data_IF_484655151220
#
_entry.id   IF_484655151220
#
_cell.length_a   1.000
_cell.length_b   1.000
_cell.length_c   1.000
_cell.angle_alpha   90.00
_cell.angle_beta   90.00
_cell.angle_gamma   90.00
#
_symmetry.space_group_name_H-M   'P 1'
#
loop_
_entity.id
_entity.type
_entity.pdbx_description
1 polymer ?
#
# COMPACT_ATOMS: atom_id res chain seq x y z
N UNK A 1 -10.32 -23.17 -0.04
CA UNK A 1 -9.20 -22.95 -0.06
C UNK A 1 -8.76 -23.42 1.72
N UNK A 2 -7.80 -24.19 2.03
CA UNK A 2 -7.37 -24.18 3.15
C UNK A 2 -5.95 -23.59 3.33
N UNK A 3 -5.81 -22.87 4.60
CA UNK A 3 -4.79 -22.08 5.12
C UNK A 3 -4.45 -22.37 6.12
N UNK A 4 -2.90 -22.89 6.63
CA UNK A 4 -2.27 -23.64 7.29
C UNK A 4 -2.17 -22.05 8.48
N UNK A 5 -2.02 -21.43 9.59
CA UNK A 5 -1.75 -20.71 10.37
C UNK A 5 -0.96 -21.10 11.62
N UNK A 6 0.14 -19.86 11.69
CA UNK A 6 0.76 -20.33 12.84
C UNK A 6 -0.01 -20.44 14.12
N UNK A 7 0.22 -21.49 15.18
CA UNK A 7 -0.50 -21.63 16.94
C UNK A 7 -0.42 -20.37 16.84
N UNK A 8 0.03 -18.98 16.93
CA UNK A 8 0.21 -17.82 17.91
C UNK A 8 -0.87 -16.95 16.88
N UNK A 9 -0.52 -17.11 15.54
CA UNK A 9 -1.99 -16.08 15.12
C UNK A 9 -3.66 -16.94 15.07
N UNK A 10 -3.23 -18.23 14.94
CA UNK A 10 -4.20 -19.14 15.52
C UNK A 10 -5.55 -18.51 16.65
N UNK A 11 -4.63 -18.33 17.37
CA UNK A 11 -4.71 -18.50 19.12
C UNK A 11 -5.66 -17.14 18.98
N UNK A 12 -4.52 -15.75 18.02
CA UNK A 12 -4.71 -14.67 18.28
C UNK A 12 -6.39 -14.02 17.33
N UNK A 13 -6.45 -14.90 16.54
CA UNK A 13 -7.24 -15.02 15.81
C UNK A 13 -9.09 -15.42 16.46
N UNK A 14 -8.55 -16.38 17.46
CA UNK A 14 -9.68 -16.87 18.20
C UNK A 14 -10.35 -16.12 19.21
N UNK A 15 -9.18 -15.44 19.65
CA UNK A 15 -9.79 -14.57 20.64
C UNK A 15 -10.17 -13.37 20.31
N UNK A 16 -9.77 -12.72 19.04
CA UNK A 16 -11.08 -11.52 18.46
C UNK A 16 -12.12 -11.91 17.51
N UNK A 17 -12.26 -13.30 17.45
CA UNK A 17 -13.30 -13.96 17.15
C UNK A 17 -14.62 -13.78 18.68
N UNK A 18 -13.40 -14.20 19.49
CA UNK A 18 -14.68 -14.46 20.79
C UNK A 18 -14.90 -12.73 20.98
N UNK A 19 -13.72 -12.46 21.22
CA UNK A 19 -14.45 -10.23 21.30
C UNK A 19 -15.30 -9.75 20.55
N UNK A 20 -15.36 -9.87 19.25
CA UNK A 20 -15.68 -9.22 18.36
C UNK A 20 -17.40 -9.87 18.41
N UNK A 21 -17.56 -11.10 18.34
CA UNK A 21 -18.78 -12.18 18.33
C UNK A 21 -18.71 -12.58 16.55
N UNK A 22 -17.60 -11.93 16.02
CA UNK A 22 -17.73 -12.58 14.61
C UNK A 22 -16.96 -13.61 13.80
N UNK A 23 -17.29 -14.26 12.90
CA UNK A 23 -17.26 -15.57 13.10
C UNK A 23 -15.23 -15.35 12.58
N UNK A 24 -14.33 -16.41 12.44
CA UNK A 24 -13.21 -16.09 12.54
C UNK A 24 -12.91 -15.83 11.00
N UNK A 25 -13.47 -16.39 9.95
CA UNK A 25 -13.77 -16.72 8.77
C UNK A 25 -13.95 -15.14 7.55
N UNK A 26 -15.04 -15.12 8.85
CA UNK A 26 -15.47 -13.39 8.48
C UNK A 26 -14.16 -12.39 8.64
N UNK A 27 -13.52 -12.45 9.75
CA UNK A 27 -12.51 -11.42 10.19
C UNK A 27 -11.27 -11.48 8.50
N UNK A 28 -11.13 -12.66 8.79
CA UNK A 28 -10.07 -13.55 7.65
C UNK A 28 -10.17 -12.75 6.28
N UNK A 29 -11.24 -12.95 5.72
CA UNK A 29 -12.03 -12.72 4.20
C UNK A 29 -11.79 -11.13 4.79
N UNK A 30 -12.16 -10.60 5.52
CA UNK A 30 -12.59 -8.94 5.36
C UNK A 30 -10.85 -8.35 5.27
N UNK A 31 -10.14 -9.12 6.44
CA UNK A 31 -8.59 -8.68 6.64
C UNK A 31 -7.61 -9.34 5.33
N UNK A 32 -7.95 -10.44 4.30
CA UNK A 32 -7.98 -10.52 2.97
C UNK A 32 -8.27 -10.00 1.49
N UNK A 33 -9.27 -8.95 1.75
CA UNK A 33 -10.29 -8.73 1.04
C UNK A 33 -9.04 -7.20 0.79
N UNK A 34 -9.23 -6.55 2.40
CA UNK A 34 -8.11 -4.90 2.72
C UNK A 34 -7.11 -5.22 1.96
N UNK A 35 -6.30 -6.11 2.40
CA UNK A 35 -4.78 -6.44 1.70
C UNK A 35 -4.95 -6.21 0.09
N UNK A 36 -6.01 -7.03 -0.18
CA UNK A 36 -5.45 -7.44 -2.11
C UNK A 36 -5.93 -6.14 -2.34
N UNK A 37 -7.36 -5.09 -2.34
CA UNK A 37 -7.59 -3.99 -2.34
C UNK A 37 -6.53 -2.78 -2.33
N UNK A 38 -5.60 -2.57 -1.34
CA UNK A 38 -4.42 -1.84 -1.08
C UNK A 38 -3.38 -2.42 -2.50
N UNK A 39 -3.19 -3.50 -2.36
CA UNK A 39 -1.74 -4.12 -3.32
C UNK A 39 -2.49 -3.91 -4.84
N UNK A 40 -3.83 -3.90 -4.73
CA UNK A 40 -4.04 -3.53 -6.36
C UNK A 40 -4.02 -2.37 -6.81
N UNK A 41 -4.85 -1.23 -5.52
CA UNK A 41 -4.47 0.51 -6.04
C UNK A 41 -2.93 0.52 -6.14
N UNK A 42 -1.56 0.01 -5.79
CA UNK A 42 -0.68 0.47 -5.61
C UNK A 42 0.15 -0.46 -6.87
N UNK A 43 -0.61 -1.43 -7.36
CA UNK A 43 -0.08 -1.87 -8.27
C UNK A 43 -0.49 -1.35 -9.85
N UNK A 44 -1.76 -0.66 -9.52
CA UNK A 44 -2.64 0.47 -10.45
C UNK A 44 -1.78 1.93 -10.71
N UNK A 45 -1.38 1.40 -9.49
CA UNK A 45 -0.20 3.35 -9.75
C UNK A 45 1.19 2.86 -10.54
N UNK A 46 1.53 1.76 -10.14
CA UNK A 46 2.80 2.05 -11.05
C UNK A 46 3.03 1.11 -12.30
N UNK A 47 1.97 0.41 -12.65
CA UNK A 47 1.59 -0.18 -13.82
C UNK A 47 1.07 1.42 -14.62
N UNK A 48 0.45 2.14 -14.08
CA UNK A 48 0.43 2.95 -15.02
C UNK A 48 1.19 3.90 -15.13
N UNK A 49 2.37 4.35 -14.41
CA UNK A 49 3.69 5.15 -14.63
C UNK A 49 4.51 4.53 -15.06
N UNK A 50 5.01 3.09 -15.08
CA UNK A 50 5.42 2.31 -16.15
C UNK A 50 5.25 2.44 -17.57
N UNK A 51 3.65 2.25 -17.46
CA UNK A 51 3.18 2.36 -19.16
C UNK A 51 3.12 4.13 -19.51
N UNK A 52 3.23 5.02 -18.78
CA UNK A 52 3.40 6.27 -19.29
C UNK A 52 4.88 6.52 -19.65
N UNK A 53 6.07 5.92 -19.09
CA UNK A 53 7.23 6.03 -19.28
C UNK A 53 7.38 5.08 -20.84
N UNK A 54 6.81 3.83 -20.81
CA UNK A 54 6.94 3.14 -22.06
C UNK A 54 6.85 4.13 -23.12
N UNK A 55 5.00 4.43 -22.73
CA UNK A 55 4.99 5.23 -24.26
C UNK A 55 5.37 6.54 -24.72
N UNK A 56 6.38 6.76 -23.57
CA UNK A 56 6.90 8.17 -24.04
C UNK A 56 5.78 9.28 -23.31
N UNK A 57 4.64 9.04 -22.67
CA UNK A 57 3.54 10.47 -22.66
C UNK A 57 4.46 10.94 -21.57
N UNK A 58 5.30 10.74 -21.05
CA UNK A 58 5.79 11.73 -19.38
C UNK A 58 7.87 12.00 -20.12
N UNK A 59 8.40 12.80 -20.61
CA UNK A 59 9.13 13.27 -20.59
C UNK A 59 10.46 12.88 -18.73
N UNK A 60 11.83 11.91 -18.88
CA UNK A 60 12.29 11.61 -18.15
C UNK A 60 13.20 12.60 -17.73
N UNK A 61 13.19 13.20 -16.41
CA UNK A 61 14.44 14.24 -15.70
C UNK A 61 15.26 13.54 -15.00
N UNK A 62 16.85 14.06 -15.24
CA UNK A 62 17.47 13.72 -14.36
C UNK A 62 17.39 13.44 -12.95
N UNK A 63 18.00 12.30 -12.05
CA UNK A 63 17.61 12.20 -10.62
C UNK A 63 17.72 13.34 -9.73
N UNK A 64 19.20 13.92 -9.94
CA UNK A 64 19.89 14.80 -8.86
C UNK A 64 19.25 16.12 -9.34
N UNK A 65 18.60 16.42 -10.56
CA UNK A 65 17.91 17.66 -11.24
C UNK A 65 16.49 17.35 -10.35
N UNK A 66 15.78 16.40 -10.28
CA UNK A 66 14.52 16.01 -9.20
C UNK A 66 14.66 16.59 -8.57
N UNK A 67 15.50 15.93 -7.60
CA UNK A 67 15.66 15.76 -6.14
C UNK A 67 16.12 17.17 -5.63
N UNK A 68 17.10 18.05 -6.30
CA UNK A 68 17.48 19.62 -5.80
C UNK A 68 15.88 20.24 -5.91
N UNK A 69 15.18 20.21 -7.37
CA UNK A 69 13.66 20.26 -7.52
C UNK A 69 13.25 20.52 -6.23
N UNK A 70 12.78 19.08 -5.93
CA UNK A 70 11.89 18.75 -4.44
C UNK A 70 12.38 19.38 -3.20
N UNK A 71 13.64 19.45 -3.05
CA UNK A 71 14.12 19.94 -1.98
C UNK A 71 13.78 21.58 -1.64
N UNK A 72 14.50 22.21 -2.73
CA UNK A 72 14.10 23.81 -2.73
C UNK A 72 12.35 24.39 -2.65
N UNK A 73 11.60 23.13 -3.64
CA UNK A 73 10.18 23.40 -2.97
C UNK A 73 9.65 23.36 -1.81
N UNK A 74 10.86 22.14 -0.87
CA UNK A 74 10.57 22.03 0.86
C UNK A 74 10.75 23.07 1.57
N UNK A 75 12.27 23.59 1.11
CA UNK A 75 12.49 24.93 1.66
C UNK A 75 11.48 25.99 1.50
N UNK A 76 11.46 26.33 0.36
CA UNK A 76 9.94 27.57 0.52
C UNK A 76 9.12 27.15 1.23
N UNK A 77 8.46 25.93 1.40
CA UNK A 77 7.28 26.04 2.42
C UNK A 77 7.47 26.20 3.55
N UNK A 78 8.94 25.76 4.06
CA UNK A 78 9.23 26.21 5.44
C UNK A 78 9.63 26.84 5.69
N UNK A 79 10.32 28.23 5.25
CA UNK A 79 10.74 29.40 5.23
C UNK A 79 9.50 30.81 4.55
N UNK A 80 8.50 29.98 4.20
CA UNK A 80 7.23 31.04 3.52
C UNK A 80 6.58 31.00 4.66
N UNK A 81 6.39 30.65 5.46
CA UNK A 81 5.51 30.95 6.64
C UNK A 81 5.16 31.54 7.70
#
# INVERSE_FOLDING_TARGET
>A
MEVHLTPDTAKRLKDLAATSGRAAEDIVEDALAGYLEDLASVRQTLDSRYDDLKSGRVKPIDGEEAFRTLREKSERRHFGG
#
